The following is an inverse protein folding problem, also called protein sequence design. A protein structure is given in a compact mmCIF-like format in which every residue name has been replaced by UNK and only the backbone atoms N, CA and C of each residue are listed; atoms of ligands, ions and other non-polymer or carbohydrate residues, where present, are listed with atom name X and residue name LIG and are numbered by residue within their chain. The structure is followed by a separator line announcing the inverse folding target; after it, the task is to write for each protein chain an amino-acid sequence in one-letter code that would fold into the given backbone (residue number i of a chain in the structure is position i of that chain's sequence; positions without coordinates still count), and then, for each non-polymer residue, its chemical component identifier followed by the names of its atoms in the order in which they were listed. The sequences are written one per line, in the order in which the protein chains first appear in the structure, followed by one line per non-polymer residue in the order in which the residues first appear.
data_IF_348580451363
#
_entry.id   IF_348580451363
#
_cell.length_a   1.000
_cell.length_b   1.000
_cell.length_c   1.000
_cell.angle_alpha   90.00
_cell.angle_beta   90.00
_cell.angle_gamma   90.00
#
_symmetry.space_group_name_H-M   'P 1'
#
loop_
_entity.id
_entity.type
_entity.pdbx_description
1 polymer ?
#
# COMPACT_ATOMS: atom_id res chain seq x y z
N UNK A 1 5.68 10.14 9.44
CA UNK A 1 5.20 9.10 9.37
C UNK A 1 3.79 8.86 9.62
N UNK A 2 3.14 9.28 10.32
CA UNK A 2 1.61 9.39 10.88
C UNK A 2 0.59 9.83 9.77
N UNK A 3 1.22 11.00 8.84
CA UNK A 3 0.45 11.22 7.88
C UNK A 3 0.11 10.00 6.56
N UNK A 4 1.05 9.11 6.17
CA UNK A 4 1.32 8.74 5.24
C UNK A 4 0.64 7.40 5.95
N UNK A 5 0.63 6.87 7.10
CA UNK A 5 -0.46 5.81 7.90
C UNK A 5 -1.63 5.86 7.81
N UNK A 6 -2.21 7.62 8.28
CA UNK A 6 -3.33 7.77 8.28
C UNK A 6 -4.18 7.87 6.89
N UNK A 7 -3.68 8.44 5.67
CA UNK A 7 -3.97 7.94 4.29
C UNK A 7 -4.05 7.15 3.85
N UNK A 8 -2.65 6.11 3.76
CA UNK A 8 -2.85 5.13 2.78
C UNK A 8 -3.61 3.39 3.48
N UNK A 9 -3.50 3.44 5.13
CA UNK A 9 -4.19 2.82 5.54
C UNK A 9 -6.35 3.24 5.49
N UNK A 10 -6.31 3.97 4.98
CA UNK A 10 -7.98 4.74 4.86
C UNK A 10 -8.21 6.26 5.66
N UNK A 11 -8.62 6.92 5.30
CA UNK A 11 -9.17 8.37 5.50
C UNK A 11 -10.70 8.54 5.56
N UNK A 12 -11.05 9.69 5.14
CA UNK A 12 -12.30 9.89 4.79
C UNK A 12 -12.33 10.48 3.26
N UNK A 13 -11.31 10.53 2.77
CA UNK A 13 -11.18 10.37 0.86
C UNK A 13 -10.07 9.51 0.72
N UNK A 14 -9.92 8.00 1.30
CA UNK A 14 -9.01 7.45 0.97
C UNK A 14 -9.63 5.94 1.53
N UNK A 15 -9.94 4.73 0.51
CA UNK A 15 -10.24 3.06 0.54
C UNK A 15 -9.89 2.65 2.03
N UNK A 16 -10.54 2.13 2.99
CA UNK A 16 -9.52 1.36 3.98
C UNK A 16 -9.18 -0.28 3.01
N UNK A 17 -8.55 -0.98 3.89
CA UNK A 17 -7.82 -1.97 3.18
C UNK A 17 -8.39 -2.78 4.57
N UNK A 18 -9.74 -3.80 4.07
CA UNK A 18 -10.29 -5.02 5.00
C UNK A 18 -8.97 -5.53 6.03
N UNK A 19 -9.52 -5.07 7.17
CA UNK A 19 -8.74 -6.26 7.99
C UNK A 19 -7.19 -5.54 8.09
N UNK A 20 -7.21 -4.52 7.50
CA UNK A 20 -5.32 -3.77 7.95
C UNK A 20 -5.56 -2.83 8.88
N UNK A 21 -5.74 -2.51 10.20
CA UNK A 21 -5.79 -1.45 11.26
C UNK A 21 -5.12 -0.64 10.96
N UNK A 22 -4.56 0.86 11.14
CA UNK A 22 -3.46 1.82 11.48
C UNK A 22 -2.27 1.01 12.74
N UNK A 23 -2.53 0.31 13.46
CA UNK A 23 -1.75 -0.40 14.20
C UNK A 23 -0.45 -1.21 13.98
N UNK A 24 -1.46 -2.56 12.79
CA UNK A 24 -0.65 -3.30 11.60
C UNK A 24 0.10 -2.07 10.93
N UNK A 25 0.00 -0.97 10.33
CA UNK A 25 0.87 -0.23 9.17
C UNK A 25 2.02 -0.11 10.42
N UNK A 26 1.81 0.67 11.73
CA UNK A 26 2.69 1.07 12.60
C UNK A 26 3.74 0.12 12.58
N UNK A 27 3.35 -0.87 13.22
CA UNK A 27 4.38 -2.12 13.49
C UNK A 27 5.03 -2.98 12.61
N UNK A 28 4.60 -2.67 11.35
CA UNK A 28 5.20 -2.90 10.00
C UNK A 28 6.18 -2.27 9.52
N UNK A 29 6.25 -1.06 9.97
CA UNK A 29 7.30 0.05 9.56
C UNK A 29 8.34 0.17 11.00
N UNK A 30 8.03 -0.15 11.90
CA UNK A 30 8.93 -0.31 13.39
C UNK A 30 9.98 -1.64 12.65
N UNK A 31 9.20 -2.63 12.22
CA UNK A 31 10.38 -3.72 12.12
C UNK A 31 10.78 -3.86 10.83
N UNK A 32 10.51 -2.62 9.85
CA UNK A 32 11.32 -2.99 8.55
C UNK A 32 11.85 -1.56 8.05
N UNK A 33 12.65 -1.22 8.64
CA UNK A 33 13.17 0.03 8.46
C UNK A 33 13.99 0.69 7.38
N UNK A 34 13.97 -0.51 6.29
CA UNK A 34 14.25 -0.27 4.40
C UNK A 34 13.00 -0.17 3.89
N UNK A 35 11.56 -1.08 4.39
CA UNK A 35 10.52 -0.66 3.96
C UNK A 35 9.95 1.24 4.54
N UNK A 36 10.61 1.22 5.79
CA UNK A 36 9.96 2.45 6.46
C UNK A 36 10.75 3.74 5.11
N UNK A 37 12.28 3.80 4.67
CA UNK A 37 12.82 4.24 3.82
C UNK A 37 12.34 4.40 3.09
N UNK A 38 11.74 3.56 2.22
CA UNK A 38 10.86 3.04 0.76
C UNK A 38 9.91 4.00 0.63
N UNK A 39 9.24 4.10 2.14
CA UNK A 39 7.58 5.12 1.66
C UNK A 39 7.80 6.25 2.00
N UNK A 40 9.38 7.09 2.47
CA UNK A 40 9.57 8.58 2.48
C UNK A 40 9.20 9.34 1.23
N UNK A 41 9.37 8.26 0.03
CA UNK A 41 9.00 8.85 -1.46
C UNK A 41 7.34 9.45 -1.49
N UNK A 42 6.88 9.03 -0.47
CA UNK A 42 5.19 9.45 -0.32
C UNK A 42 5.58 11.34 0.31
N UNK A 43 6.46 11.48 0.78
CA UNK A 43 7.04 13.42 1.72
C UNK A 43 7.66 13.80 1.03
N UNK A 44 8.46 13.28 -0.20
CA UNK A 44 8.88 14.09 -1.72
C UNK A 44 7.91 14.90 -2.42
N UNK A 45 7.73 15.70 -2.97
CA UNK A 45 6.75 16.84 -3.75
C UNK A 45 7.20 16.43 -4.83
N UNK A 46 8.71 16.53 -5.33
CA UNK A 46 9.10 15.86 -6.88
C UNK A 46 9.08 14.54 -7.14
N UNK A 47 8.68 13.60 -6.50
CA UNK A 47 8.50 12.03 -6.75
C UNK A 47 7.73 11.61 -8.15
N UNK A 48 7.96 10.58 -8.84
CA UNK A 48 7.62 10.58 -10.26
C UNK A 48 6.61 9.49 -9.15
N UNK A 49 5.35 9.27 -10.43
CA UNK A 49 4.46 8.74 -10.61
C UNK A 49 4.82 6.65 -9.89
N UNK A 50 5.78 6.71 -10.86
CA UNK A 50 6.55 5.05 -10.88
C UNK A 50 7.17 4.98 -9.75
N UNK A 51 7.95 5.89 -9.20
CA UNK A 51 8.58 5.73 -8.03
C UNK A 51 7.76 5.52 -6.66
N UNK A 52 6.65 6.35 -6.57
CA UNK A 52 5.59 6.57 -5.47
C UNK A 52 4.98 5.15 -5.57
N UNK A 53 4.05 4.55 -6.80
CA UNK A 53 3.68 3.24 -7.04
C UNK A 53 4.41 2.36 -6.82
N UNK A 54 5.73 2.06 -7.32
CA UNK A 54 6.36 1.01 -7.00
C UNK A 54 6.57 0.87 -4.93
N UNK A 55 6.56 1.86 -4.33
CA UNK A 55 6.94 1.81 -3.11
C UNK A 55 5.67 1.62 -2.43
N UNK A 56 4.31 2.40 -2.99
CA UNK A 56 3.03 1.37 -2.42
C UNK A 56 2.97 -0.03 -2.51
N UNK A 57 3.33 -0.06 -4.13
CA UNK A 57 3.85 -1.76 -4.12
C UNK A 57 4.63 -2.47 -3.23
N UNK A 58 4.98 -1.90 -3.12
CA UNK A 58 6.34 -2.80 -2.27
C UNK A 58 5.78 -2.99 -0.44
N UNK A 59 4.75 -1.94 -0.43
CA UNK A 59 4.27 -1.77 1.04
C UNK A 59 3.43 -2.47 0.93
N UNK A 60 2.30 -2.86 0.30
CA UNK A 60 1.40 -3.62 -0.19
C UNK A 60 1.45 -5.29 0.03
N UNK A 61 2.77 -5.33 -0.76
CA UNK A 61 3.38 -6.91 -0.72
C UNK A 61 3.49 -7.08 0.73
N UNK A 62 4.79 -6.24 1.37
CA UNK A 62 5.04 -6.81 3.03
C UNK A 62 3.33 -6.87 3.42
N UNK A 63 2.48 -5.80 3.23
CA UNK A 63 1.64 -5.72 4.17
C UNK A 63 0.53 -6.98 4.10
N UNK A 64 0.63 -7.95 3.41
CA UNK A 64 -0.28 -9.17 3.26
C UNK A 64 1.18 -10.16 3.02
N UNK A 65 2.14 -9.73 3.43
CA UNK A 65 2.52 -11.12 4.07
C UNK A 65 3.70 -11.88 2.69
N UNK A 66 3.81 -11.14 1.81
CA UNK A 66 4.85 -11.31 0.44
C UNK A 66 5.87 -10.94 0.85
N UNK A 67 6.92 -11.58 -0.41
CA UNK A 67 8.43 -11.06 -0.03
C UNK A 67 9.29 -10.86 -1.42
N UNK A 68 9.04 -8.97 -1.30
CA UNK A 68 9.67 -8.63 -2.80
C UNK A 68 11.34 -8.79 -3.33
N UNK A 69 11.92 -9.45 -2.81
CA UNK A 69 13.31 -10.14 -2.78
C UNK A 69 13.31 -11.32 -3.74
N UNK A 70 12.37 -11.42 -4.00
CA UNK A 70 11.84 -13.08 -4.66
C UNK A 70 11.62 -12.69 -5.85
N UNK A 71 12.39 -12.77 -7.15
CA UNK A 71 12.31 -12.26 -8.17
C UNK A 71 10.78 -12.04 -9.33
N UNK A 72 9.63 -12.73 -8.89
CA UNK A 72 8.91 -13.37 -9.51
C UNK A 72 7.11 -12.46 -8.65
N UNK A 73 7.56 -11.90 -7.98
CA UNK A 73 6.31 -11.93 -6.86
C UNK A 73 5.34 -10.20 -6.81
N UNK A 74 4.99 -9.57 -8.24
CA UNK A 74 4.34 -8.73 -8.34
C UNK A 74 3.06 -8.75 -7.00
N UNK A 75 2.33 -7.58 -7.12
CA UNK A 75 1.43 -7.64 -6.73
C UNK A 75 0.34 -8.84 -7.11
N UNK A 76 -0.03 -8.57 -7.83
CA UNK A 76 -1.04 -9.55 -8.83
C UNK A 76 -0.43 -10.75 -8.89
N UNK A 77 0.62 -11.07 -8.77
CA UNK A 77 1.05 -12.52 -8.21
C UNK A 77 0.77 -13.10 -6.95
N UNK A 78 1.07 -12.06 -6.06
CA UNK A 78 0.50 -12.46 -4.69
C UNK A 78 -1.06 -12.69 -4.36
N UNK A 79 -1.67 -11.72 -5.50
CA UNK A 79 -3.14 -12.12 -5.37
C UNK A 79 -3.36 -13.10 -5.50
N UNK A 80 -3.17 -13.95 -6.55
CA UNK A 80 -3.44 -14.99 -7.20
C UNK A 80 -3.03 -16.07 -6.14
N UNK A 81 -1.90 -15.84 -5.96
CA UNK A 81 -1.34 -17.12 -5.00
C UNK A 81 -2.64 -17.25 -3.39
N UNK A 82 -2.63 -15.95 -3.20
CA UNK A 82 -3.81 -15.80 -2.15
C UNK A 82 -5.50 -16.56 -2.29
N UNK A 83 -5.15 -16.48 -3.69
CA UNK A 83 -6.63 -16.04 -4.09
C UNK A 83 -7.26 -17.81 -4.51
N UNK A 84 -5.98 -18.50 -5.02
CA UNK A 84 -5.96 -19.87 -5.33
C UNK A 84 -6.07 -20.63 -3.35
N UNK A 85 -5.12 -20.12 -2.60
CA UNK A 85 -5.09 -20.62 -1.15
C UNK A 85 -6.34 -20.75 -0.48
N UNK A 86 -6.82 -19.58 -0.92
CA UNK A 86 -8.13 -19.22 -0.32
C UNK A 86 -9.36 -20.16 -1.16
N UNK A 87 -9.28 -20.73 -2.29
CA UNK A 87 -10.54 -21.52 -2.55
C UNK A 87 -10.31 -22.63 -2.11
N UNK A 88 -9.25 -23.12 -1.47
CA UNK A 88 -9.27 -24.55 -0.65
C UNK A 88 -10.04 -24.45 0.13
N UNK A 89 -9.97 -23.57 0.97
CA UNK A 89 -10.70 -23.32 2.39
C UNK A 89 -12.47 -23.33 2.49
N UNK A 90 -12.77 -24.32 3.55
CA UNK A 90 -14.08 -24.12 3.91
C UNK A 90 -14.85 -23.02 3.82
N UNK A 91 -14.40 -21.64 4.45
CA UNK A 91 -14.41 -20.70 4.39
C UNK A 91 -13.42 -19.53 3.87
N UNK A 92 -14.03 -19.01 2.61
CA UNK A 92 -12.73 -18.04 2.21
C UNK A 92 -13.54 -16.86 2.37
N UNK A 93 -12.50 -15.72 2.63
CA UNK A 93 -12.99 -13.78 2.67
C UNK A 93 -12.32 -13.81 1.65
N UNK A 94 -12.91 -13.59 0.39
CA UNK A 94 -12.18 -12.69 -0.52
C UNK A 94 -11.48 -10.82 -0.26
N UNK A 95 -12.39 -10.42 0.56
CA UNK A 95 -12.03 -9.59 1.34
C UNK A 95 -10.89 -8.99 2.07
N UNK A 96 -10.16 -9.99 1.63
CA UNK A 96 -8.84 -10.22 2.58
C UNK A 96 -7.81 -10.47 1.73
N UNK A 97 -8.01 -10.58 0.22
CA UNK A 97 -7.12 -10.16 -0.89
C UNK A 97 -6.47 -9.47 -1.01
N UNK A 98 -5.66 -9.30 -1.40
CA UNK A 98 -4.71 -7.86 -1.91
C UNK A 98 -5.04 -7.18 -2.82
N UNK A 99 -4.86 -6.11 -3.16
CA UNK A 99 -5.40 -5.36 -4.29
C UNK A 99 -4.86 -5.60 -5.49
N UNK A 100 -5.53 -5.73 -6.49
CA UNK A 100 -4.33 -5.95 -7.68
C UNK A 100 -3.76 -4.44 -8.28
N UNK A 101 -3.03 -4.88 -8.98
CA UNK A 101 -1.39 -3.72 -8.88
C UNK A 101 -2.24 -2.74 -9.49
N UNK A 102 -3.17 -2.33 -10.29
CA UNK A 102 -3.90 -0.77 -10.66
C UNK A 102 -4.89 -0.57 -9.56
N UNK A 103 -5.64 -1.09 -9.07
CA UNK A 103 -6.02 -0.95 -7.62
C UNK A 103 -4.88 -0.17 -6.46
N UNK A 104 -3.99 -1.02 -6.22
CA UNK A 104 -2.48 -0.43 -5.88
C UNK A 104 -2.49 0.54 -5.86
N UNK A 105 -2.03 1.11 -7.60
CA UNK A 105 -1.80 2.27 -8.51
C UNK A 105 -2.51 3.45 -7.66
N UNK A 106 -3.64 3.33 -8.16
CA UNK A 106 -4.98 4.07 -7.87
C UNK A 106 -5.01 4.51 -6.76
N UNK A 107 -4.96 3.76 -5.11
CA UNK A 107 -5.07 3.99 -4.18
C UNK A 107 -3.94 4.64 -3.81
N UNK A 108 -2.55 4.01 -3.65
CA UNK A 108 -1.43 5.34 -4.04
C UNK A 108 -1.19 6.56 -4.44
N UNK A 109 -1.71 7.02 -5.62
CA UNK A 109 -2.00 8.13 -5.76
C UNK A 109 -3.23 8.89 -5.19
N UNK A 110 -4.00 8.60 -4.69
CA UNK A 110 -5.31 9.02 -3.98
C UNK A 110 -4.80 8.90 -2.64
N UNK A 111 -3.60 8.70 -1.52
CA UNK A 111 -3.61 8.70 -0.89
C UNK A 111 -1.87 9.68 -0.50
N UNK A 112 -1.59 9.57 -1.52
CA UNK A 112 -0.22 10.61 -1.94
C UNK A 112 -0.88 11.98 -2.28
N UNK A 113 -1.81 12.83 -2.83
CA UNK A 113 -2.09 13.37 -2.88
C UNK A 113 -3.13 14.13 -1.25
N UNK A 114 -3.90 13.51 -1.05
CA UNK A 114 -4.42 13.11 0.27
C UNK A 114 -3.46 14.01 0.99
N UNK A 115 -1.87 13.38 1.57
CA UNK A 115 -1.17 13.47 1.98
C UNK A 115 -0.60 15.05 1.68
N UNK A 116 -0.13 15.58 0.19
CA UNK A 116 0.18 16.48 -0.66
C UNK A 116 -0.49 17.58 0.55
N UNK A 117 -1.98 17.38 0.34
CA UNK A 117 -2.35 18.41 0.58
C UNK A 117 -2.50 18.56 1.77
N UNK A 118 -2.22 17.52 2.93
CA UNK A 118 -2.45 18.09 4.56
C UNK A 118 -0.90 18.73 4.87
N UNK A 119 0.14 18.56 3.65
CA UNK A 119 1.47 19.01 4.38
C UNK A 119 1.65 20.94 3.80
N UNK A 120 -0.01 21.07 3.03
CA UNK A 120 0.51 22.51 2.40
C UNK A 120 0.83 22.57 0.81
N UNK A 121 1.10 21.26 0.08
CA UNK A 121 0.98 21.21 -0.81
C UNK A 121 0.15 21.13 -2.04
N UNK A 122 -0.12 22.05 -3.15
CA UNK A 122 -1.14 21.88 -3.78
C UNK A 122 -0.47 21.45 -5.39
N UNK A 123 -0.68 20.00 -5.68
CA UNK A 123 -0.59 19.42 -6.82
C UNK A 123 -1.83 18.95 -7.46
N UNK A 124 -1.79 19.64 -9.08
CA UNK A 124 -2.38 19.56 -10.12
C UNK A 124 -2.88 17.87 -9.38
N UNK A 125 -4.38 17.67 -9.85
CA UNK A 125 -4.76 16.40 -10.07
C UNK A 125 -4.71 16.14 -11.37
N UNK A 126 -4.21 16.54 -12.26
CA UNK A 126 -4.18 16.40 -13.60
C UNK A 126 -2.78 16.42 -14.81
#
# INVERSE_FOLDING_TARGET
MILFIHAFSGCDTTSALFSHGKTKFCSLLEKNRDLAEKIQVFFNFEVTIDQMTKAGETFLIHLYGGNPRTSACDLNHLHYTLFTQSATKARSTLARLPPTVDAARFHALRSYLQKQKWSGNEKNPL
#
